data_IF_271298951050
#
_entry.id   IF_271298951050
#
_cell.length_a   1.000
_cell.length_b   1.000
_cell.length_c   1.000
_cell.angle_alpha   90.00
_cell.angle_beta   90.00
_cell.angle_gamma   90.00
#
_symmetry.space_group_name_H-M   'P 1'
#
loop_
_entity.id
_entity.type
_entity.pdbx_description
1 polymer ?
#
# COMPACT_ATOMS: atom_id res chain seq x y z
N UNK A 1 6.10 15.96 5.88
CA UNK A 1 6.31 15.86 7.31
C UNK A 1 8.41 17.28 7.56
N UNK A 2 8.46 17.10 6.19
CA UNK A 2 10.00 17.63 6.47
C UNK A 2 9.88 19.39 6.35
N UNK A 3 8.53 19.92 5.87
CA UNK A 3 8.49 21.20 6.66
C UNK A 3 7.08 21.54 7.15
N UNK A 4 7.40 22.52 8.44
CA UNK A 4 5.87 22.54 8.92
C UNK A 4 5.29 23.27 8.37
N UNK A 5 3.72 23.21 7.91
CA UNK A 5 2.62 24.14 7.19
C UNK A 5 2.31 25.26 7.65
N UNK A 6 2.27 26.35 8.36
CA UNK A 6 2.07 27.38 8.42
C UNK A 6 1.03 27.96 7.78
N UNK A 7 -0.10 27.74 6.90
CA UNK A 7 -1.01 28.29 6.10
C UNK A 7 -2.55 27.54 6.71
N UNK A 8 -2.96 28.11 7.45
CA UNK A 8 -4.33 27.29 7.55
C UNK A 8 -5.00 26.99 7.22
N UNK A 9 -5.42 27.07 5.86
CA UNK A 9 -6.37 27.14 4.93
C UNK A 9 -6.09 25.84 4.43
N UNK A 10 -4.34 25.59 4.23
CA UNK A 10 -3.88 24.11 3.96
C UNK A 10 -4.15 23.40 5.19
N UNK A 11 -3.97 24.12 6.34
CA UNK A 11 -4.33 22.39 7.22
C UNK A 11 -5.74 22.55 7.41
N UNK A 12 -6.48 23.00 7.46
CA UNK A 12 -8.06 22.60 7.34
C UNK A 12 -8.40 22.06 6.54
N UNK A 13 -7.82 22.35 5.05
CA UNK A 13 -8.06 21.20 4.25
C UNK A 13 -7.12 19.87 4.73
N UNK A 14 -6.08 19.44 5.01
CA UNK A 14 -5.92 18.05 5.32
C UNK A 14 -6.59 17.55 6.54
N UNK A 15 -7.23 18.81 7.54
CA UNK A 15 -8.09 18.42 9.03
C UNK A 15 -9.35 17.42 8.47
N UNK A 16 -9.87 18.29 6.93
CA UNK A 16 -11.29 17.70 6.84
C UNK A 16 -11.16 16.45 6.30
N UNK A 17 -10.02 15.79 5.67
CA UNK A 17 -9.69 14.55 5.05
C UNK A 17 -9.55 13.66 6.08
N UNK A 18 -8.91 13.84 7.38
CA UNK A 18 -9.09 13.04 8.75
C UNK A 18 -9.95 12.97 8.83
N UNK A 19 -11.15 14.12 9.15
CA UNK A 19 -12.66 13.53 9.41
C UNK A 19 -13.30 12.64 8.75
N UNK A 20 -13.22 12.94 7.29
CA UNK A 20 -13.36 11.99 6.16
C UNK A 20 -13.13 10.58 6.65
N UNK A 21 -12.14 10.24 7.02
CA UNK A 21 -11.94 8.54 7.57
C UNK A 21 -11.99 8.18 8.54
N UNK A 22 -12.48 9.69 10.14
CA UNK A 22 -12.86 9.17 10.84
C UNK A 22 -14.39 8.75 10.79
N UNK A 23 -15.25 9.53 9.70
CA UNK A 23 -16.81 9.64 9.58
C UNK A 23 -17.00 8.71 8.84
N UNK A 24 -16.34 8.28 7.76
CA UNK A 24 -16.69 6.99 7.06
C UNK A 24 -15.82 5.95 6.96
N UNK A 25 -16.18 4.97 7.91
CA UNK A 25 -15.57 3.96 7.93
C UNK A 25 -15.13 3.11 6.41
N UNK A 26 -16.17 3.19 5.81
CA UNK A 26 -15.79 2.75 4.25
C UNK A 26 -15.02 3.18 3.66
N UNK A 27 -14.49 3.71 3.73
CA UNK A 27 -13.77 4.83 2.69
C UNK A 27 -12.14 4.20 3.86
N UNK A 28 -11.85 3.99 4.47
CA UNK A 28 -10.72 3.24 4.62
C UNK A 28 -10.56 1.72 4.03
N UNK A 29 -11.94 1.05 4.36
CA UNK A 29 -12.04 -0.33 4.05
C UNK A 29 -11.68 -0.39 2.29
N UNK A 30 -11.94 0.15 1.93
CA UNK A 30 -12.53 0.69 0.15
C UNK A 30 -11.25 0.64 -0.33
N UNK A 31 -10.17 2.02 0.16
CA UNK A 31 -9.26 2.50 -0.44
C UNK A 31 -8.02 1.54 0.09
N UNK A 32 -7.70 1.22 1.46
CA UNK A 32 -6.67 0.13 1.29
C UNK A 32 -6.37 -0.84 0.83
N UNK A 33 -7.91 -1.74 0.87
CA UNK A 33 -7.68 -2.60 0.07
C UNK A 33 -7.30 -2.85 -1.24
N UNK A 34 -8.06 -1.95 -2.14
CA UNK A 34 -7.76 -1.54 -3.56
C UNK A 34 -6.59 -0.94 -3.91
N UNK A 35 -5.57 -0.12 -3.26
CA UNK A 35 -4.56 0.84 -3.61
C UNK A 35 -3.44 -0.28 -3.02
N UNK A 36 -3.75 -0.99 -2.08
CA UNK A 36 -2.91 -1.81 -1.47
C UNK A 36 -2.44 -2.91 -2.24
N UNK A 37 -3.66 -3.50 -3.02
CA UNK A 37 -3.85 -4.89 -4.28
C UNK A 37 -2.90 -4.52 -5.27
N UNK A 38 -3.05 -3.21 -5.63
CA UNK A 38 -2.80 -2.38 -6.88
C UNK A 38 -0.99 -2.45 -6.99
N UNK A 39 -0.87 -1.59 -5.52
CA UNK A 39 0.39 -1.43 -5.26
C UNK A 39 1.44 -2.79 -5.14
N UNK A 40 0.90 -3.90 -4.19
CA UNK A 40 1.54 -5.30 -4.43
C UNK A 40 1.59 -5.99 -5.63
N UNK A 41 0.82 -5.67 -6.42
CA UNK A 41 0.63 -6.45 -7.71
C UNK A 41 1.62 -5.62 -8.77
N UNK A 42 1.79 -4.69 -8.54
CA UNK A 42 2.84 -3.27 -9.32
C UNK A 42 4.17 -4.10 -9.17
N UNK A 43 4.30 -3.78 -8.02
CA UNK A 43 6.13 -4.34 -7.36
C UNK A 43 6.41 -5.57 -8.37
N UNK A 44 4.96 -6.59 -8.41
CA UNK A 44 5.45 -8.25 -8.48
C UNK A 44 5.86 -8.13 -10.06
N UNK A 45 5.29 -7.43 -11.27
CA UNK A 45 5.82 -7.13 -12.15
C UNK A 45 7.01 -6.65 -12.43
N UNK A 46 7.10 -5.45 -11.62
CA UNK A 46 8.69 -5.25 -11.77
C UNK A 46 9.86 -6.35 -11.20
N UNK A 47 9.56 -7.03 -10.28
CA UNK A 47 10.91 -7.88 -10.06
C UNK A 47 10.60 -9.43 -11.08
N UNK A 48 9.69 -9.08 -11.67
CA UNK A 48 10.02 -10.39 -12.46
C UNK A 48 10.52 -10.08 -14.30
N UNK A 49 10.41 -8.61 -14.14
CA UNK A 49 11.07 -8.18 -15.63
C UNK A 49 12.42 -8.93 -16.09
N UNK A 50 12.49 -9.30 -16.91
CA UNK A 50 13.55 -10.53 -16.88
C UNK A 50 13.25 -12.04 -17.60
N UNK A 51 12.38 -12.47 -17.01
CA UNK A 51 11.76 -13.97 -17.39
C UNK A 51 12.02 -14.12 -18.41
N UNK A 52 12.02 -15.06 -19.53
CA UNK A 52 11.90 -15.75 -20.65
C UNK A 52 10.74 -16.06 -21.12
N UNK A 53 9.83 -15.67 -20.25
CA UNK A 53 8.21 -17.08 -20.66
C UNK A 53 7.01 -16.12 -20.88
N UNK A 54 7.09 -15.72 -21.96
CA UNK A 54 5.90 -14.94 -22.64
C UNK A 54 4.40 -15.19 -22.32
N UNK A 55 4.32 -16.78 -22.66
CA UNK A 55 2.69 -17.08 -21.87
C UNK A 55 2.59 -16.82 -20.63
N UNK A 56 3.25 -17.02 -20.13
CA UNK A 56 3.25 -17.08 -18.14
C UNK A 56 2.87 -15.23 -18.06
N UNK A 57 4.33 -14.73 -19.04
CA UNK A 57 3.69 -13.34 -18.33
C UNK A 57 3.05 -12.40 -19.22
N UNK A 58 2.21 -12.99 -20.10
CA UNK A 58 0.64 -12.97 -20.61
C UNK A 58 -0.49 -13.10 -20.08
N UNK A 59 -0.64 -14.43 -19.06
CA UNK A 59 -1.22 -14.71 -17.91
C UNK A 59 -1.07 -13.99 -16.83
N UNK A 60 0.25 -13.94 -15.79
CA UNK A 60 -0.04 -12.48 -15.30
C UNK A 60 -0.06 -11.33 -15.47
N UNK A 61 -0.15 -10.54 -16.61
CA UNK A 61 -0.18 -9.43 -17.00
C UNK A 61 -2.06 -9.51 -16.90
N UNK A 62 -2.24 -10.42 -17.49
CA UNK A 62 -4.09 -10.57 -17.53
C UNK A 62 -4.84 -10.19 -15.88
N UNK A 63 -4.00 -11.16 -15.37
CA UNK A 63 -4.38 -11.49 -13.92
C UNK A 63 -4.31 -10.34 -12.89
N UNK A 64 -3.13 -9.38 -13.52
CA UNK A 64 -3.18 -8.03 -13.03
C UNK A 64 -4.25 -6.99 -13.51
N UNK A 65 -4.51 -6.76 -14.78
CA UNK A 65 -5.35 -5.97 -15.01
C UNK A 65 -6.89 -6.68 -14.67
N UNK A 66 -7.15 -7.42 -14.82
CA UNK A 66 -8.10 -8.19 -13.87
C UNK A 66 -8.25 -7.67 -12.70
N UNK A 67 -7.79 -7.79 -11.55
CA UNK A 67 -7.45 -7.02 -10.47
C UNK A 67 -7.44 -5.24 -10.22
N UNK A 68 -6.78 -5.05 -11.48
CA UNK A 68 -7.14 -3.61 -11.21
C UNK A 68 -8.62 -3.00 -11.60
N UNK A 69 -9.09 -4.04 -12.84
CA UNK A 69 -11.09 -3.96 -13.04
C UNK A 69 -11.37 -4.19 -11.62
N UNK A 70 -11.41 -5.17 -11.36
CA UNK A 70 -12.02 -5.47 -9.82
C UNK A 70 -12.17 -4.42 -8.60
N UNK A 71 -11.03 -3.62 -8.54
CA UNK A 71 -10.56 -2.53 -7.59
C UNK A 71 -11.59 -0.95 -7.84
N UNK A 72 -11.37 -0.85 -9.61
CA UNK A 72 -12.00 0.39 -10.18
C UNK A 72 -13.82 0.02 -9.53
N UNK A 73 -14.30 -1.19 -9.93
CA UNK A 73 -15.48 -2.15 -9.68
C UNK A 73 -15.98 -1.93 -8.43
N UNK A 74 -15.36 -1.97 -7.08
CA UNK A 74 -15.21 -1.85 -6.04
C UNK A 74 -15.44 -0.25 -5.60
N UNK A 75 -14.38 0.36 -6.43
CA UNK A 75 -14.08 2.13 -5.94
C UNK A 75 -15.49 2.46 -6.63
N UNK A 76 -16.19 2.60 -7.57
CA UNK A 76 -17.43 2.72 -8.36
C UNK A 76 -18.46 2.60 -7.39
N UNK A 77 -18.67 1.45 -6.52
CA UNK A 77 -20.05 0.91 -5.75
C UNK A 77 -19.47 1.70 -4.55
N UNK A 78 -18.61 1.94 -4.27
CA UNK A 78 -18.51 3.38 -3.20
C UNK A 78 -18.92 4.39 -3.19
N UNK A 79 -18.43 5.02 -4.11
CA UNK A 79 -19.25 6.33 -4.76
C UNK A 79 -20.67 6.31 -4.87
N UNK A 80 -21.38 5.41 -5.56
CA UNK A 80 -22.66 5.63 -5.44
C UNK A 80 -23.37 5.38 -3.85
N UNK A 81 -22.52 4.90 -3.12
CA UNK A 81 -23.28 5.04 -1.62
C UNK A 81 -22.66 5.91 -0.71
N UNK A 82 -21.36 6.35 -1.11
CA UNK A 82 -20.44 6.54 0.12
C UNK A 82 -20.42 8.54 -0.27
N UNK A 83 -19.99 8.79 -1.87
CA UNK A 83 -19.25 10.35 -2.39
C UNK A 83 -20.51 11.52 -1.43
N UNK A 84 -21.57 10.98 -1.25
CA UNK A 84 -22.22 12.12 -0.07
C UNK A 84 -21.98 12.36 0.99
N UNK A 85 -21.49 11.52 1.53
CA UNK A 85 -21.03 11.83 3.40
C UNK A 85 -19.50 12.20 3.23
N UNK A 86 -19.06 12.25 2.27
CA UNK A 86 -17.74 12.98 2.33
C UNK A 86 -17.63 14.72 2.34
N UNK A 87 -16.78 15.17 3.38
CA UNK A 87 -17.03 16.87 3.55
C UNK A 87 -15.74 17.14 3.14
N UNK A 88 -14.53 16.81 2.94
CA UNK A 88 -13.44 17.05 2.53
C UNK A 88 -13.42 17.54 1.02
N UNK A 89 -12.80 18.56 0.62
CA UNK A 89 -12.88 18.70 -1.27
C UNK A 89 -11.93 17.73 -2.03
N UNK A 90 -10.68 17.08 -0.92
CA UNK A 90 -9.73 16.53 -1.19
C UNK A 90 -10.18 15.00 -1.49
N UNK A 91 -10.79 14.57 -0.20
CA UNK A 91 -11.70 12.95 -0.77
C UNK A 91 -12.97 13.10 -2.39
N UNK A 92 -13.21 14.33 -2.25
CA UNK A 92 -13.95 14.40 -3.13
C UNK A 92 -13.85 14.13 -4.50
N UNK A 93 -12.52 14.78 -4.75
CA UNK A 93 -11.77 14.92 -5.89
C UNK A 93 -11.39 13.91 -6.27
N UNK A 94 -11.05 13.32 -4.81
CA UNK A 94 -9.83 11.91 -5.18
C UNK A 94 -10.90 10.82 -5.77
N UNK A 95 -12.06 10.75 -5.42
CA UNK A 95 -13.27 9.37 -5.82
C UNK A 95 -13.89 10.17 -6.83
N UNK A 96 -13.93 11.53 -7.31
CA UNK A 96 -14.34 11.92 -8.51
C UNK A 96 -13.43 11.81 -9.69
N UNK A 97 -12.26 11.58 -9.68
CA UNK A 97 -11.41 11.11 -10.08
C UNK A 97 -10.86 9.56 -10.47
N UNK A 98 -11.45 8.64 -10.17
CA UNK A 98 -11.42 7.41 -9.59
C UNK A 98 -12.69 7.12 -10.49
N UNK A 99 -13.88 7.65 -10.69
CA UNK A 99 -15.17 7.55 -11.01
C UNK A 99 -15.45 8.27 -12.46
N UNK A 100 -14.32 9.26 -12.70
CA UNK A 100 -14.15 9.81 -13.99
C UNK A 100 -13.46 8.82 -14.68
N UNK A 101 -12.64 7.57 -14.59
CA UNK A 101 -11.58 7.05 -15.02
C UNK A 101 -12.52 5.68 -15.17
N UNK A 102 -13.30 5.03 -14.40
CA UNK A 102 -14.10 3.83 -14.67
C UNK A 102 -15.07 4.03 -15.37
N UNK A 103 -15.76 5.50 -15.92
CA UNK A 103 -16.45 5.80 -16.76
C UNK A 103 -15.81 6.02 -18.10
N UNK A 104 -15.35 6.18 -17.90
CA UNK A 104 -13.91 6.55 -19.48
C UNK A 104 -13.74 5.42 -20.63
N UNK A 105 -14.48 5.72 -21.80
CA UNK A 105 -14.86 5.00 -23.01
C UNK A 105 -13.36 4.00 -22.69
N UNK A 106 -12.33 4.39 -22.59
CA UNK A 106 -10.90 3.55 -22.42
C UNK A 106 -11.07 2.50 -21.74
N UNK A 107 -11.65 2.91 -20.41
CA UNK A 107 -11.81 1.28 -19.37
C UNK A 107 -12.85 0.23 -20.23
N UNK A 108 -13.98 1.33 -19.95
CA UNK A 108 -14.90 0.31 -21.03
C UNK A 108 -14.23 -0.53 -22.06
N UNK A 109 -13.60 0.26 -22.92
CA UNK A 109 -12.82 -1.00 -24.10
C UNK A 109 -12.20 -1.99 -23.16
N UNK A 110 -11.24 -1.18 -22.07
CA UNK A 110 -10.34 -2.64 -21.67
C UNK A 110 -11.26 -3.55 -21.15
N UNK A 111 -12.18 -3.46 -20.89
CA UNK A 111 -13.13 -4.44 -19.84
C UNK A 111 -13.37 -5.67 -20.62
N UNK A 112 -13.99 -5.37 -22.31
CA UNK A 112 -14.26 -5.99 -23.23
C UNK A 112 -13.30 -6.84 -23.36
N UNK A 113 -11.78 -6.17 -23.96
CA UNK A 113 -10.68 -6.74 -24.33
C UNK A 113 -10.34 -8.10 -23.38
N UNK A 114 -10.16 -7.35 -22.20
CA UNK A 114 -9.19 -8.67 -21.19
C UNK A 114 -10.44 -9.67 -20.94
N UNK A 115 -11.83 -9.64 -21.24
CA UNK A 115 -13.20 -10.85 -21.03
C UNK A 115 -12.87 -11.52 -22.18
N UNK A 116 -12.46 -10.60 -23.70
CA UNK A 116 -12.11 -11.66 -24.90
C UNK A 116 -10.79 -12.16 -24.41
N UNK A 117 -9.85 -11.93 -24.19
CA UNK A 117 -8.40 -11.86 -24.00
C UNK A 117 -8.46 -13.52 -23.00
N UNK A 118 -9.45 -13.39 -21.99
CA UNK A 118 -9.03 -14.59 -21.17
C UNK A 118 -10.23 -15.46 -21.80
N UNK A 119 -10.98 -15.13 -22.23
CA UNK A 119 -11.69 -16.41 -23.30
C UNK A 119 -11.06 -16.81 -23.73
N UNK A 120 -9.98 -16.08 -25.00
CA UNK A 120 -9.22 -16.81 -25.91
C UNK A 120 -7.90 -17.64 -24.28
N UNK A 121 -7.62 -16.96 -23.99
CA UNK A 121 -6.76 -17.61 -22.92
C UNK A 121 -7.22 -19.67 -22.37
N UNK A 122 -8.55 -19.00 -22.02
CA UNK A 122 -9.23 -20.29 -21.12
C UNK A 122 -9.25 -21.34 -22.39
N UNK A 123 -9.77 -20.74 -23.92
CA UNK A 123 -10.37 -21.78 -24.74
C UNK A 123 -8.86 -22.24 -25.76
N UNK A 124 -7.78 -21.50 -25.19
CA UNK A 124 -6.38 -21.84 -25.74
C UNK A 124 -5.84 -23.23 -25.66
N UNK A 125 -4.86 -22.93 -25.88
CA UNK A 125 -4.32 -24.70 -26.33
C UNK A 125 -4.43 -25.31 -24.75
N UNK A 126 -4.83 -26.26 -24.77
CA UNK A 126 -5.01 -27.12 -23.65
C UNK A 126 -3.53 -28.50 -23.51
N UNK A 127 -3.75 -29.12 -24.71
CA UNK A 127 -2.39 -29.52 -24.80
C UNK A 127 -1.48 -29.45 -26.39
N UNK A 128 -0.37 -29.96 -26.37
CA UNK A 128 0.59 -29.80 -27.73
C UNK A 128 1.02 -31.34 -27.36
N UNK A 129 1.47 -31.65 -29.14
CA UNK A 129 1.65 -32.85 -29.28
C UNK A 129 3.34 -32.60 -30.01
N UNK A 130 4.47 -33.32 -29.59
CA UNK A 130 5.88 -33.06 -30.07
C UNK A 130 6.06 -34.58 -30.49
N UNK A 131 7.02 -34.34 -31.38
CA UNK A 131 7.38 -35.83 -32.36
C UNK A 131 9.05 -35.50 -31.56
N UNK A 132 9.89 -36.46 -31.28
CA UNK A 132 10.93 -36.32 -30.94
C UNK A 132 11.34 -37.70 -32.31
N UNK A 133 12.99 -37.38 -33.07
CA UNK A 133 13.65 -37.75 -33.68
C UNK A 133 14.34 -38.27 -32.56
N UNK A 134 15.17 -39.83 -33.45
CA UNK A 134 16.23 -40.06 -32.57
C UNK A 134 17.32 -40.78 -33.39
N UNK A 135 18.72 -40.33 -32.71
CA UNK A 135 19.54 -40.89 -33.53
C UNK A 135 19.91 -42.51 -33.42
N UNK A 136 21.17 -43.35 -34.18
CA UNK A 136 21.06 -44.30 -34.50
C UNK A 136 21.14 -45.25 -33.35
N UNK A 137 21.83 -44.35 -32.11
CA UNK A 137 21.93 -44.84 -30.49
C UNK A 137 21.15 -44.89 -29.79
N UNK A 138 19.44 -44.18 -30.60
CA UNK A 138 18.70 -44.31 -29.66
C UNK A 138 18.15 -43.29 -28.63
N UNK A 139 18.91 -41.72 -29.16
CA UNK A 139 19.15 -40.58 -27.98
C UNK A 139 18.51 -39.52 -29.17
N UNK A 140 17.60 -38.60 -27.98
CA UNK A 140 16.79 -37.61 -28.94
C UNK A 140 17.64 -36.42 -29.79
N UNK A 141 17.54 -36.69 -31.12
CA UNK A 141 18.74 -35.73 -31.87
C UNK A 141 17.42 -34.37 -32.37
N UNK A 142 15.85 -34.79 -32.41
CA UNK A 142 15.48 -33.66 -32.89
C UNK A 142 13.93 -33.46 -32.19
N UNK A 143 13.13 -32.37 -31.74
CA UNK A 143 12.01 -32.49 -31.79
C UNK A 143 11.48 -31.29 -32.17
N UNK A 144 10.24 -31.91 -32.67
CA UNK A 144 9.34 -30.94 -33.67
C UNK A 144 8.29 -31.02 -32.86
N UNK A 145 7.33 -29.73 -32.69
CA UNK A 145 5.84 -29.71 -32.17
C UNK A 145 4.93 -30.23 -33.39
N UNK A 146 4.22 -31.00 -33.47
CA UNK A 146 3.49 -31.93 -34.40
C UNK A 146 1.81 -31.74 -34.33
N UNK A 147 1.40 -30.75 -33.31
CA UNK A 147 0.18 -30.44 -33.02
C UNK A 147 -0.50 -29.63 -32.11
N UNK A 148 -1.12 -28.54 -32.37
CA UNK A 148 -1.49 -27.75 -30.81
C UNK A 148 -3.03 -28.02 -30.43
N UNK A 149 -3.72 -28.40 -29.61
CA UNK A 149 -5.10 -29.07 -29.32
C UNK A 149 -5.74 -28.06 -28.38
N UNK A 150 -7.04 -27.77 -28.68
CA UNK A 150 -7.96 -26.88 -27.38
C UNK A 150 -8.26 -27.50 -26.09
N UNK A 151 -8.30 -29.59 -26.26
CA UNK A 151 -9.14 -29.91 -25.95
C UNK A 151 -7.31 -30.29 -24.96
N UNK A 152 -7.76 -30.96 -23.22
CA UNK A 152 -6.79 -31.76 -22.75
C UNK A 152 -6.60 -32.71 -23.06
N UNK A 153 -5.40 -33.37 -23.03
CA UNK A 153 -5.02 -34.64 -23.45
C UNK A 153 -5.51 -35.93 -22.60
N UNK A 154 -6.45 -36.44 -22.83
CA UNK A 154 -6.44 -37.08 -21.91
C UNK A 154 -6.57 -38.74 -22.18
N UNK A 155 -5.82 -39.55 -21.19
CA UNK A 155 -6.10 -41.09 -20.57
C UNK A 155 -7.21 -41.79 -21.85
N UNK A 156 -6.82 -42.51 -22.40
CA UNK A 156 -8.39 -43.65 -22.73
C UNK A 156 -7.94 -44.53 -21.56
N UNK A 157 -9.77 -44.35 -21.38
CA UNK A 157 -10.14 -45.53 -20.49
C UNK A 157 -10.09 -46.94 -21.13
N UNK A 158 -9.58 -48.00 -20.62
CA UNK A 158 -9.48 -49.27 -21.40
C UNK A 158 -11.46 -49.94 -22.06
N UNK A 159 -12.44 -49.13 -21.55
CA UNK A 159 -13.48 -48.99 -22.48
C UNK A 159 -13.40 -48.29 -24.14
N UNK A 160 -12.42 -47.34 -24.31
CA UNK A 160 -12.74 -47.06 -25.96
C UNK A 160 -11.75 -47.68 -26.77
N UNK A 161 -10.46 -48.38 -25.80
CA UNK A 161 -9.71 -49.25 -26.61
C UNK A 161 -10.72 -50.49 -27.34
N UNK A 162 -11.88 -51.27 -26.37
CA UNK A 162 -12.58 -52.11 -26.83
C UNK A 162 -13.75 -51.90 -27.68
N UNK A 163 -13.86 -50.87 -28.31
CA UNK A 163 -15.23 -50.28 -29.09
C UNK A 163 -14.28 -49.40 -30.55
N UNK A 164 -13.13 -49.40 -30.78
CA UNK A 164 -12.19 -49.22 -32.02
C UNK A 164 -12.56 -48.04 -31.98
N UNK A 165 -12.58 -46.79 -31.81
CA UNK A 165 -12.13 -45.45 -31.57
C UNK A 165 -10.77 -44.97 -32.16
N UNK A 166 -10.69 -44.93 -33.61
CA UNK A 166 -9.56 -44.51 -34.16
C UNK A 166 -9.23 -42.98 -33.51
N UNK A 167 -8.31 -42.65 -32.84
CA UNK A 167 -7.70 -41.56 -32.19
C UNK A 167 -6.75 -41.02 -32.46
N UNK A 168 -6.16 -40.47 -33.05
CA UNK A 168 -5.02 -40.49 -34.15
C UNK A 168 -3.57 -40.06 -32.99
N UNK A 169 -3.36 -40.38 -31.87
CA UNK A 169 -2.38 -40.72 -30.76
C UNK A 169 -2.22 -41.37 -29.57
N UNK A 170 -2.07 -42.62 -29.50
CA UNK A 170 -1.55 -43.23 -28.26
C UNK A 170 -0.13 -43.06 -27.13
N UNK A 171 -0.28 -42.44 -25.99
CA UNK A 171 0.66 -42.48 -25.82
C UNK A 171 1.32 -43.79 -25.29
N UNK A 172 2.44 -44.40 -25.36
CA UNK A 172 2.96 -45.50 -25.09
C UNK A 172 3.52 -45.34 -23.85
N UNK A 173 3.70 -44.52 -22.97
CA UNK A 173 4.12 -44.93 -21.47
C UNK A 173 3.41 -43.32 -20.70
N UNK A 174 3.00 -43.46 -19.65
CA UNK A 174 3.54 -41.78 -18.76
C UNK A 174 4.73 -41.84 -18.66
N UNK A 175 5.27 -40.52 -18.97
CA UNK A 175 6.26 -39.77 -18.46
C UNK A 175 5.72 -38.73 -17.57
N UNK A 176 5.69 -39.73 -15.86
CA UNK A 176 5.56 -38.46 -14.96
C UNK A 176 6.78 -37.97 -14.43
N UNK A 177 6.98 -36.54 -14.89
CA UNK A 177 7.43 -35.99 -14.74
C UNK A 177 7.84 -35.71 -13.14
N UNK A 178 8.60 -36.57 -12.50
CA UNK A 178 8.64 -36.61 -11.24
C UNK A 178 9.86 -35.07 -10.71
N UNK A 179 8.83 -34.58 -9.83
CA UNK A 179 9.96 -33.06 -9.47
C UNK A 179 11.09 -33.51 -8.84
N UNK A 180 12.34 -33.35 -9.09
CA UNK A 180 13.51 -33.81 -8.52
C UNK A 180 13.18 -32.88 -7.60
N UNK A 181 13.57 -33.37 -6.19
CA UNK A 181 13.75 -32.75 -4.66
C UNK A 181 14.82 -31.78 -5.09
N UNK A 182 15.59 -30.96 -5.81
CA UNK A 182 16.17 -30.06 -6.14
C UNK A 182 15.99 -29.09 -6.74
N UNK A 183 14.90 -29.67 -7.51
CA UNK A 183 13.32 -28.41 -7.72
C UNK A 183 14.08 -28.15 -9.83
N UNK A 184 15.24 -29.34 -10.49
CA UNK A 184 15.88 -28.80 -11.24
C UNK A 184 15.15 -29.33 -12.80
N UNK A 185 14.87 -28.85 -13.56
CA UNK A 185 14.06 -28.80 -14.65
C UNK A 185 14.96 -29.59 -15.74
N UNK A 186 14.37 -30.71 -15.79
CA UNK A 186 15.96 -31.07 -17.14
C UNK A 186 15.69 -30.93 -18.59
N UNK A 187 17.25 -30.43 -18.97
CA UNK A 187 17.72 -29.94 -20.19
C UNK A 187 16.48 -29.94 -21.46
N UNK A 188 15.56 -30.83 -21.31
CA UNK A 188 14.56 -31.24 -22.33
C UNK A 188 13.78 -30.43 -22.29
N UNK A 189 13.22 -30.25 -21.21
CA UNK A 189 12.03 -29.74 -20.32
C UNK A 189 12.40 -27.81 -20.88
N UNK A 190 13.83 -27.32 -20.58
CA UNK A 190 13.56 -26.09 -20.75
C UNK A 190 13.76 -25.70 -22.35
N UNK A 191 14.56 -26.79 -22.88
CA UNK A 191 14.40 -26.94 -24.67
C UNK A 191 13.50 -26.28 -24.83
N UNK A 192 12.49 -27.46 -24.69
CA UNK A 192 10.58 -27.60 -25.19
C UNK A 192 9.87 -26.38 -24.71
N UNK A 193 9.89 -25.92 -23.55
CA UNK A 193 9.49 -24.63 -22.85
C UNK A 193 9.96 -23.38 -23.77
N UNK A 194 11.46 -23.25 -24.16
CA UNK A 194 11.95 -22.48 -24.82
C UNK A 194 11.25 -22.29 -26.20
N UNK A 195 11.23 -23.30 -27.09
CA UNK A 195 10.00 -23.45 -28.39
C UNK A 195 8.72 -23.42 -28.28
N UNK A 196 8.04 -23.46 -27.24
CA UNK A 196 7.07 -23.08 -26.90
C UNK A 196 6.75 -21.75 -26.46
N UNK A 197 7.55 -21.26 -25.69
CA UNK A 197 7.82 -19.58 -25.67
C UNK A 197 8.02 -18.58 -26.88
N UNK A 198 8.95 -19.04 -27.74
CA UNK A 198 9.16 -18.74 -29.17
C UNK A 198 8.00 -18.84 -30.32
N UNK A 199 7.12 -19.86 -29.94
CA UNK A 199 5.86 -19.68 -30.74
C UNK A 199 4.77 -19.27 -29.98
N UNK A 200 4.63 -18.87 -28.75
CA UNK A 200 3.59 -17.76 -28.20
C UNK A 200 4.31 -16.23 -28.03
N UNK A 201 5.70 -16.07 -28.67
CA UNK A 201 6.28 -14.65 -27.93
C UNK A 201 5.86 -13.96 -28.88
N UNK A 202 5.63 -14.00 -30.31
CA UNK A 202 5.55 -13.15 -31.20
C UNK A 202 4.09 -12.34 -31.31
N UNK A 203 3.29 -13.38 -30.85
CA UNK A 203 1.85 -13.04 -30.23
C UNK A 203 1.32 -12.51 -28.78
N UNK A 204 1.93 -12.45 -27.64
CA UNK A 204 2.03 -12.33 -26.38
C UNK A 204 2.61 -10.95 -26.69
N UNK A 205 3.92 -11.04 -27.45
CA UNK A 205 4.46 -9.18 -27.18
C UNK A 205 4.10 -8.62 -27.72
N UNK A 206 2.97 -8.36 -28.62
CA UNK A 206 1.97 -7.20 -28.84
C UNK A 206 1.13 -6.94 -27.95
N UNK A 207 0.60 -8.00 -26.99
CA UNK A 207 -0.31 -7.74 -26.17
C UNK A 207 -0.31 -7.14 -25.05
N UNK A 208 1.28 -7.95 -24.58
CA UNK A 208 2.06 -7.50 -23.29
C UNK A 208 2.43 -5.88 -23.45
N UNK A 209 2.91 -5.54 -24.77
CA UNK A 209 3.43 -4.37 -24.53
C UNK A 209 1.85 -3.37 -24.36
N UNK A 210 1.13 -3.64 -24.92
CA UNK A 210 -0.19 -2.92 -24.83
C UNK A 210 -0.93 -2.83 -23.57
N UNK A 211 -0.47 -4.18 -22.95
CA UNK A 211 -1.78 -4.51 -21.75
C UNK A 211 -0.52 -3.57 -20.44
N UNK A 212 1.07 -3.61 -20.49
CA UNK A 212 1.86 -2.95 -20.05
C UNK A 212 2.00 -1.32 -19.68
N UNK A 213 1.65 -0.97 -21.21
CA UNK A 213 1.59 1.17 -21.41
C UNK A 213 0.61 1.16 -20.88
N UNK A 214 -0.73 0.77 -20.52
CA UNK A 214 -2.36 0.96 -20.43
C UNK A 214 -2.01 0.79 -18.46
N UNK A 215 -1.74 -0.30 -18.27
CA UNK A 215 -1.13 -0.23 -16.50
C UNK A 215 -0.53 0.43 -16.16
N UNK A 216 0.71 0.69 -16.56
CA UNK A 216 1.81 1.84 -16.14
C UNK A 216 0.81 3.39 -16.17
N UNK A 217 0.47 3.73 -17.49
CA UNK A 217 -0.42 4.88 -17.61
C UNK A 217 -1.98 5.21 -16.51
N UNK A 218 -2.26 4.12 -15.88
CA UNK A 218 -3.51 4.14 -14.99
C UNK A 218 -3.10 4.18 -13.59
N UNK A 219 -1.57 3.33 -13.34
CA UNK A 219 -1.17 3.10 -11.89
C UNK A 219 -0.21 4.42 -11.26
N UNK A 220 0.27 4.63 -12.10
CA UNK A 220 1.46 5.75 -11.38
C UNK A 220 0.33 6.81 -10.37
N UNK A 221 -0.69 7.75 -10.88
CA UNK A 221 -1.71 7.70 -9.84
C UNK A 221 -2.05 7.20 -8.73
N UNK A 222 -2.31 6.27 -8.90
CA UNK A 222 -3.19 5.05 -7.76
C UNK A 222 -1.57 5.05 -6.79
N UNK A 223 -0.79 4.56 -7.08
CA UNK A 223 0.69 4.42 -6.33
C UNK A 223 1.14 5.67 -5.85
N UNK A 224 0.87 6.79 -6.16
CA UNK A 224 1.27 7.68 -5.88
C UNK A 224 0.34 8.22 -4.38
N UNK A 225 -1.17 8.16 -4.55
CA UNK A 225 -2.28 8.11 -4.03
C UNK A 225 -2.14 7.05 -2.64
N UNK A 226 -2.01 6.15 -2.84
CA UNK A 226 -1.22 4.85 -1.88
C UNK A 226 -0.71 5.48 -0.44
N UNK A 227 0.42 5.85 -0.74
CA UNK A 227 0.99 6.96 -0.13
C UNK A 227 0.40 8.00 0.64
N UNK A 228 -0.36 8.81 0.37
CA UNK A 228 -0.82 9.64 1.01
C UNK A 228 -2.52 8.94 1.83
N UNK A 229 -3.03 8.10 1.02
CA UNK A 229 -3.97 7.55 1.68
C UNK A 229 -3.24 7.02 2.64
N UNK A 230 -2.37 6.24 2.97
CA UNK A 230 -1.86 5.45 4.43
C UNK A 230 -1.34 6.39 5.61
N UNK A 231 -1.13 7.76 5.09
CA UNK A 231 -1.25 8.73 6.22
C UNK A 231 -2.21 9.09 6.30
N UNK A 232 -3.17 9.25 6.12
CA UNK A 232 -4.82 9.37 6.65
C UNK A 232 -5.12 8.62 7.33
N UNK A 233 -4.95 7.44 6.75
CA UNK A 233 -5.72 6.06 7.53
C UNK A 233 -4.64 6.15 8.72
N UNK A 234 -3.57 6.15 9.00
CA UNK A 234 -3.01 6.21 10.47
C UNK A 234 -3.25 7.21 11.30
N UNK A 235 -3.31 8.20 10.97
CA UNK A 235 -3.75 9.31 11.88
C UNK A 235 -5.12 8.65 11.48
N UNK A 236 -6.06 8.45 11.26
CA UNK A 236 -7.68 8.03 11.89
C UNK A 236 -7.81 6.83 12.62
N UNK A 237 -6.70 6.09 12.12
CA UNK A 237 -6.58 4.90 13.06
C UNK A 237 -6.17 5.23 14.59
N UNK A 238 -5.14 6.34 14.81
CA UNK A 238 -4.42 6.85 16.03
C UNK A 238 -5.72 7.34 16.44
N UNK A 239 -6.57 8.46 16.18
CA UNK A 239 -7.67 9.04 17.02
C UNK A 239 -8.32 7.83 17.67
N UNK A 240 -8.93 6.85 16.47
CA UNK A 240 -9.89 5.81 17.20
C UNK A 240 -9.43 5.16 18.58
N UNK A 241 -7.74 4.79 17.99
CA UNK A 241 -7.18 4.12 19.23
C UNK A 241 -7.53 4.50 20.53
N UNK A 242 -6.54 5.90 20.45
CA UNK A 242 -6.61 7.04 21.48
C UNK A 242 -8.67 7.29 22.33
N UNK A 243 -9.18 7.24 21.76
CA UNK A 243 -10.49 7.13 21.72
C UNK A 243 -11.33 5.97 22.69
N UNK A 244 -11.03 4.69 22.04
CA UNK A 244 -11.21 3.79 23.12
C UNK A 244 -10.34 3.02 24.10
N UNK A 245 -9.54 3.67 24.20
CA UNK A 245 -8.95 3.98 25.52
C UNK A 245 -9.65 4.83 26.47
N UNK A 246 -10.44 5.73 25.94
CA UNK A 246 -11.13 6.94 27.23
C UNK A 246 -10.43 8.00 26.73
N UNK A 247 -9.07 8.33 26.08
CA UNK A 247 -7.99 9.53 25.98
C UNK A 247 -8.83 10.45 24.70
N UNK A 248 -8.94 11.76 25.59
CA UNK A 248 -9.22 12.60 24.28
C UNK A 248 -8.73 12.82 23.06
N UNK A 249 -9.57 13.11 21.72
CA UNK A 249 -8.39 13.51 20.73
C UNK A 249 -9.61 14.14 20.08
N UNK A 250 -8.76 16.00 19.57
CA UNK A 250 -9.47 16.74 19.28
C UNK A 250 -9.22 17.32 18.04
N UNK A 251 -9.92 18.03 16.77
CA UNK A 251 -9.39 18.52 15.91
C UNK A 251 -9.09 20.00 16.95
N UNK A 252 -7.86 20.28 16.33
CA UNK A 252 -7.79 21.69 16.87
C UNK A 252 -7.95 22.62 16.16
N UNK A 253 -8.12 23.78 16.47
CA UNK A 253 -8.99 25.21 15.98
C UNK A 253 -7.57 25.69 15.37
N UNK A 254 -7.49 26.16 14.23
CA UNK A 254 -6.31 26.75 14.18
C UNK A 254 -6.56 28.52 13.77
N UNK A 255 -5.84 29.02 14.69
CA UNK A 255 -5.23 30.35 14.95
C UNK A 255 -4.48 30.78 13.95
N UNK A 256 -4.76 32.26 13.13
CA UNK A 256 -3.63 33.24 12.41
C UNK A 256 -2.27 32.87 13.52
N UNK A 257 -1.07 32.88 12.24
CA UNK A 257 0.36 32.94 12.61
C UNK A 257 0.49 33.86 13.63
N UNK A 258 -0.06 35.29 13.51
CA UNK A 258 0.08 36.48 14.28
C UNK A 258 -0.10 36.50 15.75
N UNK A 259 -1.55 35.75 16.04
CA UNK A 259 -1.56 35.91 17.04
C UNK A 259 -0.79 34.83 18.12
N UNK A 260 0.18 33.90 18.21
CA UNK A 260 1.17 33.34 19.10
C UNK A 260 0.32 32.48 20.28
N UNK A 261 -0.55 32.12 19.93
CA UNK A 261 -1.19 31.77 20.68
C UNK A 261 -1.17 29.82 21.03
N UNK A 262 -0.93 29.35 21.81
CA UNK A 262 -1.12 27.90 22.06
C UNK A 262 -2.25 27.43 23.56
N UNK A 263 -3.58 27.04 23.22
CA UNK A 263 -4.41 26.72 24.46
C UNK A 263 -4.52 25.37 24.36
N UNK A 264 -3.95 24.23 25.30
CA UNK A 264 -4.81 23.28 25.21
C UNK A 264 -5.43 22.47 26.39
N UNK A 265 -6.33 21.80 26.27
CA UNK A 265 -7.07 20.74 27.90
C UNK A 265 -6.83 19.93 27.57
N UNK A 266 -6.10 19.31 29.02
CA UNK A 266 -5.79 17.60 29.23
C UNK A 266 -5.24 17.49 27.83
N UNK A 267 -3.97 17.92 27.97
CA UNK A 267 -3.39 17.46 26.59
C UNK A 267 -2.26 16.10 27.00
N UNK A 268 -1.91 15.64 26.78
CA UNK A 268 -1.02 14.32 26.99
C UNK A 268 -0.27 13.76 26.09
N UNK A 269 1.11 12.91 26.17
CA UNK A 269 1.98 12.65 25.21
C UNK A 269 1.19 11.31 24.33
N UNK A 270 1.24 11.21 23.07
CA UNK A 270 0.58 10.25 22.28
C UNK A 270 1.39 9.01 22.35
N UNK A 271 2.51 9.50 22.02
CA UNK A 271 3.88 8.40 21.92
C UNK A 271 3.72 7.68 22.97
N UNK A 272 3.66 8.28 24.29
CA UNK A 272 3.35 8.02 25.72
C UNK A 272 2.27 7.04 25.64
N UNK A 273 1.42 7.47 25.56
CA UNK A 273 0.26 6.90 25.45
C UNK A 273 -0.06 5.45 24.23
N UNK A 274 0.32 5.89 23.39
CA UNK A 274 0.49 4.76 22.51
C UNK A 274 1.72 3.41 22.89
N UNK A 275 2.96 3.54 23.89
CA UNK A 275 3.76 2.73 23.92
C UNK A 275 3.19 1.95 25.04
N UNK A 276 2.31 2.83 25.83
CA UNK A 276 1.40 2.12 27.09
C UNK A 276 0.48 1.13 26.64
N UNK A 277 -0.60 1.48 25.60
CA UNK A 277 -1.07 0.33 24.97
C UNK A 277 -1.01 -0.53 24.34
N UNK A 278 0.66 -0.73 23.75
CA UNK A 278 1.44 -1.85 23.29
C UNK A 278 1.79 -3.12 24.31
N UNK A 279 2.19 -2.04 25.52
CA UNK A 279 2.74 -2.94 26.66
C UNK A 279 2.19 -3.28 27.79
N UNK A 280 0.39 -2.72 28.11
CA UNK A 280 0.15 -3.46 29.17
C UNK A 280 -1.56 -3.15 28.74
N UNK A 281 -2.12 -4.44 29.28
CA UNK A 281 -3.65 -5.00 28.87
C UNK A 281 -4.31 -4.02 30.13
N UNK A 282 -5.51 -3.28 30.33
CA UNK A 282 -6.31 -2.16 30.83
C UNK A 282 -5.64 -1.33 30.95
N UNK A 283 -5.13 -0.32 29.73
CA UNK A 283 -4.87 0.95 29.87
C UNK A 283 -6.00 1.78 29.74
N UNK A 284 -5.96 2.55 30.47
CA UNK A 284 -6.86 3.54 30.94
C UNK A 284 -6.91 5.09 30.38
N UNK A 285 -7.45 6.32 30.76
CA UNK A 285 -7.35 7.50 30.90
C UNK A 285 -6.48 7.85 32.33
N UNK A 286 -6.83 7.23 33.38
CA UNK A 286 -6.45 7.34 35.12
C UNK A 286 -5.07 6.79 34.78
N UNK A 287 -4.34 5.96 33.78
CA UNK A 287 -3.11 5.62 33.28
C UNK A 287 -1.92 6.98 33.13
N UNK A 288 -2.54 7.48 31.94
CA UNK A 288 -2.25 8.96 31.08
C UNK A 288 -2.16 10.27 31.84
N UNK A 289 -1.60 10.49 31.98
CA UNK A 289 -1.43 11.93 33.08
C UNK A 289 -1.93 13.38 31.69
N UNK A 290 -2.95 14.08 31.98
CA UNK A 290 -3.69 14.71 31.17
C UNK A 290 -3.47 15.89 32.08
N UNK A 291 -2.93 17.39 31.50
CA UNK A 291 -2.48 18.61 31.86
C UNK A 291 -3.23 19.94 30.73
N UNK A 292 -3.39 20.74 31.47
CA UNK A 292 -3.80 21.55 30.67
C UNK A 292 -2.22 22.81 30.59
N UNK A 293 -2.15 23.76 28.93
CA UNK A 293 -1.26 24.87 29.28
C UNK A 293 -1.62 25.30 28.28
N UNK A 294 -1.41 26.31 28.65
CA UNK A 294 -2.33 28.04 27.60
C UNK A 294 -0.57 28.76 27.67
N UNK A 295 0.23 29.21 26.48
CA UNK A 295 0.80 29.93 25.85
C UNK A 295 0.31 31.14 24.83
N UNK A 296 0.39 32.34 25.85
CA UNK A 296 -0.11 33.71 24.68
C UNK A 296 0.57 34.76 25.46
N UNK A 297 -0.31 36.17 25.15
CA UNK A 297 0.32 36.93 25.17
C UNK A 297 0.97 37.58 26.87
N UNK A 298 -0.24 37.04 27.70
CA UNK A 298 0.52 36.87 28.87
C UNK A 298 1.46 35.80 29.95
N UNK A 299 1.68 34.95 29.08
CA UNK A 299 3.13 34.35 29.30
C UNK A 299 3.78 32.92 27.90
N UNK A 300 4.63 33.41 27.22
CA UNK A 300 5.09 32.77 26.25
C UNK A 300 5.97 31.61 26.72
N UNK A 301 6.55 31.37 27.94
CA UNK A 301 7.57 30.99 28.43
C UNK A 301 6.89 30.30 29.34
N UNK A 302 7.21 28.70 29.67
CA UNK A 302 6.89 27.68 30.50
C UNK A 302 8.06 27.52 31.08
N UNK A 303 8.76 27.10 32.47
CA UNK A 303 8.92 27.00 33.65
C UNK A 303 8.14 25.40 33.88
N UNK A 304 9.10 24.59 33.59
CA UNK A 304 8.57 22.97 34.71
C UNK A 304 9.74 22.65 35.35
N UNK A 305 9.34 22.33 37.04
CA UNK A 305 9.83 22.39 37.73
C UNK A 305 9.27 20.68 38.33
N UNK A 306 9.94 19.84 39.41
CA UNK A 306 9.53 19.12 39.87
C UNK A 306 10.64 17.64 39.90
N UNK A 307 10.44 16.63 40.26
CA UNK A 307 11.43 15.61 41.16
C UNK A 307 11.40 14.78 39.22
N UNK A 308 12.93 14.22 39.54
CA UNK A 308 13.31 13.03 38.37
C UNK A 308 11.93 12.02 38.03
N UNK A 309 11.55 11.96 37.14
CA UNK A 309 11.01 11.13 36.31
C UNK A 309 9.47 11.27 36.75
N UNK A 310 9.12 13.25 37.02
CA UNK A 310 7.98 13.71 37.47
C UNK A 310 6.77 13.75 36.29
N UNK A 311 7.44 13.31 35.12
CA UNK A 311 6.71 13.74 33.85
C UNK A 311 6.93 15.18 33.12
N UNK A 312 8.08 15.67 33.53
CA UNK A 312 8.86 17.14 32.62
C UNK A 312 8.78 16.81 31.14
N UNK A 313 9.52 15.99 30.60
CA UNK A 313 10.05 15.48 29.52
C UNK A 313 8.71 14.78 29.16
N UNK A 314 8.23 14.29 29.44
CA UNK A 314 6.78 13.74 28.32
C UNK A 314 5.58 15.09 28.05
N UNK A 315 5.42 15.64 29.18
CA UNK A 315 4.93 16.97 29.05
C UNK A 315 5.32 18.19 27.69
N UNK A 316 6.75 18.26 27.92
CA UNK A 316 6.61 18.89 26.84
C UNK A 316 7.22 18.20 25.42
N UNK A 317 7.13 16.84 25.41
CA UNK A 317 7.26 16.34 23.96
C UNK A 317 5.95 16.36 23.63
N UNK A 318 4.89 16.09 24.58
CA UNK A 318 3.37 16.07 24.46
C UNK A 318 3.18 17.77 23.77
N UNK A 319 4.08 18.95 24.01
CA UNK A 319 3.06 20.21 23.22
C UNK A 319 3.95 19.88 22.00
N UNK A 320 5.04 19.39 21.67
CA UNK A 320 5.87 19.82 20.70
C UNK A 320 5.12 18.49 19.59
N UNK A 321 4.66 17.83 20.16
CA UNK A 321 3.80 16.39 19.12
C UNK A 321 2.30 17.34 18.56
N UNK A 322 1.48 17.84 19.77
CA UNK A 322 0.38 18.47 19.48
C UNK A 322 0.82 19.68 18.24
N UNK A 323 1.68 20.38 18.15
CA UNK A 323 2.17 21.26 17.46
C UNK A 323 1.93 20.81 15.94
N UNK A 324 3.29 20.00 15.67
CA UNK A 324 3.39 19.25 14.46
C UNK A 324 2.37 18.59 14.14
N UNK A 325 1.51 18.15 15.12
CA UNK A 325 0.10 17.08 14.63
C UNK A 325 -0.79 18.09 13.91
N UNK A 326 -1.31 19.39 14.80
CA UNK A 326 -1.78 20.16 14.35
C UNK A 326 -1.51 20.94 12.62
N UNK A 327 -0.52 21.55 12.76
CA UNK A 327 0.63 21.97 11.25
C UNK A 327 0.47 20.81 10.58
N UNK A 328 0.21 19.04 10.75
CA UNK A 328 0.19 18.45 9.47
C UNK A 328 -1.39 18.17 9.53
N UNK A 329 -2.01 18.88 10.04
CA UNK A 329 -3.84 18.83 9.64
C UNK A 329 -4.32 17.39 10.66
N UNK A 330 -3.70 16.80 11.20
CA UNK A 330 -3.87 16.23 12.23
C UNK A 330 -4.61 16.65 13.51
N UNK A 331 -5.85 15.26 14.38
CA UNK A 331 -5.71 15.41 15.38
C UNK A 331 -5.00 15.78 16.63
N UNK A 332 -5.28 16.15 17.76
CA UNK A 332 -4.20 16.49 18.60
C UNK A 332 -4.41 15.49 19.92
N UNK A 333 -3.68 15.06 20.73
CA UNK A 333 -4.01 14.60 22.08
C UNK A 333 -4.60 15.74 23.11
N UNK A 334 -5.64 15.84 22.89
CA UNK A 334 -6.20 16.51 23.63
C UNK A 334 -7.67 16.69 23.68
N UNK A 335 -8.41 17.36 25.16
CA UNK A 335 -9.68 17.90 24.70
C UNK A 335 -10.29 18.78 23.94
N UNK A 336 -9.56 19.96 24.05
CA UNK A 336 -9.88 20.82 23.35
C UNK A 336 -8.56 21.50 23.00
N UNK A 337 -8.03 22.16 21.91
CA UNK A 337 -7.25 23.01 21.65
C UNK A 337 -6.90 24.00 20.49
N UNK A 338 -6.62 25.48 21.14
CA UNK A 338 -6.79 26.13 19.64
C UNK A 338 -4.77 26.51 19.93
N UNK A 339 -4.30 26.69 18.53
CA UNK A 339 -3.07 26.53 17.71
C UNK A 339 -3.00 27.69 17.06
N UNK A 340 -1.99 28.58 17.34
CA UNK A 340 -1.34 29.44 16.14
C UNK A 340 0.00 28.40 15.42
N UNK A 341 0.18 28.16 13.99
CA UNK A 341 1.33 27.91 13.47
C UNK A 341 2.37 28.25 14.08
N UNK A 342 3.71 27.61 13.50
CA UNK A 342 4.83 28.07 13.81
C UNK A 342 5.82 28.05 12.94
N UNK A 343 6.63 28.61 12.29
CA UNK A 343 7.70 28.85 11.61
C UNK A 343 8.81 27.60 11.37
N UNK A 344 8.93 27.23 13.33
CA UNK A 344 10.11 25.96 13.71
C UNK A 344 9.69 25.58 14.68
N UNK A 345 10.63 24.43 14.85
CA UNK A 345 10.32 23.75 16.05
C UNK A 345 11.92 23.20 16.28
N UNK A 346 11.99 23.67 17.50
CA UNK A 346 13.82 23.47 17.84
C UNK A 346 13.17 22.68 18.93
N UNK A 347 14.41 21.39 19.56
CA UNK A 347 14.03 20.72 20.47
C UNK A 347 15.36 20.54 20.96
N UNK A 348 15.05 20.12 22.08
CA UNK A 348 16.82 20.03 22.69
C UNK A 348 16.42 19.11 24.29
N UNK A 349 16.77 17.61 23.96
CA UNK A 349 16.50 16.74 25.44
C UNK A 349 17.93 15.84 25.55
N UNK A 350 18.04 15.84 26.89
CA UNK A 350 18.89 15.37 27.14
C UNK A 350 19.35 14.02 26.50
N UNK A 351 20.72 13.42 25.82
CA UNK A 351 20.87 12.36 25.48
C UNK A 351 21.35 11.18 26.66
N UNK A 352 20.69 10.09 26.22
CA UNK A 352 21.15 8.67 27.42
C UNK A 352 22.88 9.17 27.17
N UNK A 353 23.60 8.92 28.07
CA UNK A 353 25.10 9.38 28.29
C UNK A 353 25.50 7.57 27.49
N UNK A 354 25.90 7.57 26.56
CA UNK A 354 26.94 6.65 25.60
C UNK A 354 28.15 6.56 26.78
N UNK A 355 28.29 5.65 26.89
CA UNK A 355 29.49 5.56 28.07
C UNK A 355 31.19 5.34 26.72
N UNK A 356 31.61 6.53 27.36
CA UNK A 356 32.80 6.31 26.39
C UNK A 356 33.31 7.86 25.95
N UNK A 357 32.34 8.71 25.58
CA UNK A 357 32.73 10.05 24.83
C UNK A 357 33.38 11.33 26.23
N UNK A 358 34.67 11.60 26.21
CA UNK A 358 35.17 12.50 27.38
C UNK A 358 34.91 13.88 27.29
N UNK A 359 33.28 14.65 26.52
CA UNK A 359 33.01 15.95 26.58
C UNK A 359 31.87 15.98 27.73
N UNK A 360 31.88 17.24 28.16
CA UNK A 360 31.19 17.44 29.56
C UNK A 360 29.63 17.65 28.67
N UNK A 361 28.99 17.07 29.61
CA UNK A 361 27.42 17.26 28.92
C UNK A 361 27.25 18.46 28.62
N UNK A 362 27.60 19.46 29.26
CA UNK A 362 27.71 21.20 29.04
C UNK A 362 28.34 21.54 28.06
N UNK A 363 29.05 21.04 27.37
CA UNK A 363 29.61 21.40 25.99
C UNK A 363 29.22 20.88 25.05
N UNK A 364 28.03 19.72 24.92
CA UNK A 364 27.72 18.65 24.17
C UNK A 364 26.40 19.66 23.61
N UNK A 365 25.60 20.17 25.04
CA UNK A 365 24.08 21.15 25.38
C UNK A 365 24.66 22.66 24.54
N UNK A 366 26.10 23.09 24.67
CA UNK A 366 26.61 24.15 24.09
C UNK A 366 26.76 24.06 22.44
N UNK A 367 27.20 22.64 22.13
CA UNK A 367 27.22 22.35 20.73
C UNK A 367 26.16 22.28 20.22
N UNK A 368 24.93 21.86 20.78
CA UNK A 368 23.44 21.58 19.93
C UNK A 368 23.02 22.65 20.19
N UNK A 369 22.82 23.96 21.13
CA UNK A 369 22.27 25.31 21.13
C UNK A 369 23.50 26.27 20.05
N UNK A 370 24.47 26.21 19.87
CA UNK A 370 25.00 26.56 18.09
C UNK A 370 24.35 26.26 17.11
N UNK A 371 24.42 24.96 16.95
CA UNK A 371 23.98 24.39 15.56
C UNK A 371 22.29 24.69 15.51
N UNK A 372 21.57 25.23 16.79
CA UNK A 372 20.15 26.02 16.54
C UNK A 372 20.26 27.20 16.11
N UNK A 373 21.34 28.05 16.40
CA UNK A 373 21.25 29.46 15.88
C UNK A 373 21.46 29.39 14.52
#
# INVERSE_FOLDING_TARGET
LSQLVTDPEVISYRQDIVDDFINVPELEAILYKSLHTIYANSKSVYAKAGSTQSFFELTENTALIESFISCMEECHGFYEKCCGKLVSAGMRAVVQAIEDKYRSEEFATLKVEIAELRKTLATGFRSVTFGVNLDELMRPEEIALISVSREPFKERKLFDKLLGVQSSVEPLTNVYTRKSKDGAISSINERLFKELDALGGEYSKHFNTALRAYYDASIDFLITLEKQINFYIGAANTVSRMRSMGLPMCRPVILPMNERRADYKKLYDTAFANKMCTSYVGVNDSTVKQNDCCMDDGGRILILTGPNNGGKTTFTRAVGIAQVFAQCGLYVSAESAEISPVDNIFVHFPKEEEIGINASRFTEECKQFRDTI
#
